data_IF_833859809680
#
_entry.id   IF_833859809680
#
_cell.length_a   1.000
_cell.length_b   1.000
_cell.length_c   1.000
_cell.angle_alpha   90.00
_cell.angle_beta   90.00
_cell.angle_gamma   90.00
#
_symmetry.space_group_name_H-M   'P 1'
#
loop_
_entity.id
_entity.type
_entity.pdbx_description
1 polymer ?
#
# COMPACT_ATOMS: atom_id res chain seq x y z
N UNK A 1 -1.50 18.35 2.51
CA UNK A 1 -1.17 17.58 2.00
C UNK A 1 -1.92 16.29 2.91
N UNK A 2 -3.05 15.69 3.10
CA UNK A 2 -3.44 14.73 3.60
C UNK A 2 -2.96 13.80 3.97
N UNK A 3 -3.41 13.17 5.33
CA UNK A 3 -2.41 12.18 5.57
C UNK A 3 -3.07 10.51 5.47
N UNK A 4 -1.87 9.67 5.16
CA UNK A 4 -2.54 8.49 4.48
C UNK A 4 -2.91 7.86 5.92
N UNK A 5 -3.64 6.76 6.17
CA UNK A 5 -4.55 5.60 6.76
C UNK A 5 -3.44 5.01 7.40
N UNK A 6 -2.18 4.83 7.01
CA UNK A 6 -1.17 4.07 7.46
C UNK A 6 -0.36 4.90 8.59
N UNK A 7 -0.08 6.45 7.89
CA UNK A 7 0.71 7.09 8.84
C UNK A 7 -0.54 7.30 10.19
N UNK A 8 -1.77 7.42 10.49
CA UNK A 8 -2.72 7.54 11.30
C UNK A 8 -3.09 6.26 11.81
N UNK A 9 -3.31 5.41 11.55
CA UNK A 9 -3.82 4.11 11.93
C UNK A 9 -2.45 2.72 12.28
N UNK A 10 -1.54 3.01 11.70
CA UNK A 10 -0.34 2.05 11.88
C UNK A 10 0.92 2.71 11.94
N UNK A 11 1.63 3.27 12.38
CA UNK A 11 2.78 4.13 11.53
C UNK A 11 3.36 2.97 11.57
N UNK A 12 3.71 2.02 12.50
CA UNK A 12 4.35 1.15 12.50
C UNK A 12 4.34 0.18 11.51
N UNK A 13 3.61 -0.46 10.77
CA UNK A 13 3.18 -1.26 9.98
C UNK A 13 4.46 -1.89 9.07
N UNK A 14 4.15 -2.97 9.34
CA UNK A 14 5.50 -3.34 8.55
C UNK A 14 4.88 -4.66 7.04
N UNK A 15 3.38 -3.87 6.72
CA UNK A 15 2.62 -4.57 5.38
C UNK A 15 4.09 -4.62 4.70
N UNK A 16 4.34 -5.55 3.62
CA UNK A 16 5.09 -5.21 2.53
C UNK A 16 4.65 -4.44 1.29
N UNK A 17 3.76 -4.46 1.33
CA UNK A 17 2.80 -3.59 0.43
C UNK A 17 2.89 -1.61 0.50
N UNK A 18 1.91 -1.76 1.86
CA UNK A 18 1.69 -0.33 2.53
C UNK A 18 2.52 -0.31 3.82
N UNK A 19 3.29 -0.58 4.44
CA UNK A 19 4.03 -0.70 5.46
C UNK A 19 5.04 0.35 5.83
N UNK A 20 5.08 1.27 6.35
CA UNK A 20 5.68 2.68 6.08
C UNK A 20 7.32 2.61 6.63
N UNK A 21 7.26 1.44 7.51
CA UNK A 21 8.47 1.22 8.05
C UNK A 21 9.22 -0.51 7.15
N UNK A 22 8.42 -0.73 6.13
CA UNK A 22 8.20 -1.86 5.01
C UNK A 22 9.77 -1.41 4.56
N UNK A 23 10.94 -1.37 4.72
CA UNK A 23 11.94 -0.67 3.61
C UNK A 23 12.33 -1.51 2.50
N UNK A 24 12.02 -2.83 2.27
CA UNK A 24 11.92 -4.02 1.14
C UNK A 24 11.03 -4.09 0.30
N UNK A 25 9.64 -3.30 1.10
CA UNK A 25 8.18 -3.68 0.47
C UNK A 25 8.19 -2.06 -0.29
N UNK A 26 6.36 -2.48 -1.03
CA UNK A 26 6.13 -1.52 -2.14
C UNK A 26 5.88 -0.13 -1.65
N UNK A 27 5.73 -0.08 -0.04
CA UNK A 27 5.53 1.51 0.38
C UNK A 27 4.36 2.17 0.01
N UNK A 28 3.02 2.02 -0.76
CA UNK A 28 2.00 2.70 -1.03
C UNK A 28 1.66 2.99 0.20
N UNK A 29 0.94 4.42 -0.02
CA UNK A 29 0.71 5.38 0.65
C UNK A 29 -1.11 5.54 0.92
N UNK A 30 -1.87 5.09 0.94
CA UNK A 30 -3.34 5.40 0.49
C UNK A 30 -3.78 6.42 1.33
N UNK A 31 -4.30 7.60 1.16
CA UNK A 31 -4.97 8.50 0.84
C UNK A 31 -5.87 8.89 1.53
N UNK A 32 -7.03 7.71 0.53
CA UNK A 32 -8.29 7.61 0.50
C UNK A 32 -8.62 6.22 0.39
N UNK A 33 -9.67 5.75 0.04
CA UNK A 33 -10.45 3.82 -0.20
C UNK A 33 -10.38 4.00 -1.55
N UNK A 34 -10.13 5.41 -2.40
CA UNK A 34 -10.06 5.10 -3.75
C UNK A 34 -9.20 5.70 -4.87
N UNK A 35 -7.96 6.25 -3.34
CA UNK A 35 -6.90 7.02 -4.43
C UNK A 35 -5.43 6.55 -3.50
N UNK A 36 -4.36 5.77 -4.24
CA UNK A 36 -3.23 5.29 -3.61
C UNK A 36 -2.02 6.40 -4.46
N UNK A 37 -1.02 6.70 -3.38
CA UNK A 37 0.03 7.28 -3.87
C UNK A 37 1.08 6.53 -3.84
N UNK A 38 2.04 5.65 -4.69
CA UNK A 38 2.89 4.70 -4.49
C UNK A 38 4.05 4.65 -5.44
N UNK A 39 5.55 4.81 -4.61
CA UNK A 39 6.84 4.90 -5.16
C UNK A 39 6.71 3.25 -5.46
N UNK A 40 6.94 3.14 -6.69
CA UNK A 40 7.04 1.80 -7.58
C UNK A 40 8.44 1.24 -7.78
N UNK A 41 9.66 0.68 -7.68
CA UNK A 41 10.78 0.79 -7.76
C UNK A 41 10.27 -0.39 -9.57
N UNK A 42 10.44 -0.05 -10.56
CA UNK A 42 10.49 -1.01 -11.59
C UNK A 42 11.23 -1.82 -11.44
N UNK A 43 12.65 -1.59 -11.75
CA UNK A 43 13.72 -2.17 -12.01
C UNK A 43 13.66 -3.09 -10.76
N UNK A 44 13.17 -3.03 -9.81
CA UNK A 44 12.81 -4.58 -8.30
C UNK A 44 11.59 -5.45 -8.86
N UNK A 45 11.10 -4.63 -9.42
CA UNK A 45 9.67 -5.32 -9.26
C UNK A 45 9.04 -5.70 -10.54
N UNK A 46 10.23 -5.84 -11.47
CA UNK A 46 9.98 -6.42 -13.25
C UNK A 46 9.67 -8.14 -13.02
N UNK A 47 8.85 -8.65 -14.14
CA UNK A 47 8.23 -9.80 -14.35
C UNK A 47 9.52 -10.48 -15.32
N UNK A 48 10.40 -9.54 -15.47
CA UNK A 48 11.58 -10.08 -16.81
C UNK A 48 11.45 -9.76 -18.34
N UNK A 49 9.76 -9.14 -18.38
CA UNK A 49 10.03 -8.62 -19.92
C UNK A 49 9.57 -7.01 -19.74
N UNK A 50 10.04 -6.70 -18.95
CA UNK A 50 9.59 -4.99 -18.78
C UNK A 50 7.91 -4.54 -17.83
N UNK A 51 7.54 -5.36 -16.92
CA UNK A 51 6.14 -4.66 -17.10
C UNK A 51 6.44 -5.85 -15.67
N UNK A 52 5.94 -4.96 -14.30
CA UNK A 52 5.25 -5.32 -12.80
C UNK A 52 5.12 -6.88 -13.02
N UNK A 53 5.76 -7.26 -11.76
CA UNK A 53 5.59 -8.83 -11.34
C UNK A 53 3.92 -8.69 -10.94
N UNK A 54 2.85 -10.19 -11.80
CA UNK A 54 1.80 -9.96 -11.40
C UNK A 54 1.63 -10.33 -9.57
N UNK A 55 2.38 -10.81 -8.99
CA UNK A 55 2.45 -10.56 -7.35
C UNK A 55 2.64 -9.59 -6.70
N UNK A 56 3.04 -8.69 -7.40
CA UNK A 56 3.34 -7.55 -6.98
C UNK A 56 2.34 -6.30 -7.03
N UNK A 57 1.34 -6.58 -8.03
CA UNK A 57 -0.22 -6.07 -8.69
C UNK A 57 -0.72 -6.52 -7.78
N UNK A 58 -1.23 -7.80 -7.19
CA UNK A 58 -2.13 -8.41 -6.22
C UNK A 58 -1.89 -8.09 -4.85
N UNK A 59 -0.78 -7.78 -4.55
CA UNK A 59 -0.01 -7.17 -3.33
C UNK A 59 -0.61 -6.07 -2.86
N UNK A 60 -0.36 -5.19 -4.29
CA UNK A 60 -1.07 -3.96 -4.23
C UNK A 60 -2.67 -3.66 -3.96
N UNK A 61 -3.10 -4.97 -4.71
CA UNK A 61 -4.55 -4.65 -4.82
C UNK A 61 -5.08 -5.04 -2.94
N UNK A 62 -4.85 -6.54 -2.66
CA UNK A 62 -5.16 -6.97 -1.41
C UNK A 62 -4.73 -5.84 -0.04
N UNK A 63 -3.31 -4.97 -0.30
CA UNK A 63 -3.32 -3.79 0.29
C UNK A 63 -4.38 -3.12 0.73
N UNK A 64 -4.64 -2.54 -1.00
CA UNK A 64 -5.76 -1.13 -0.65
C UNK A 64 -7.23 -1.87 -0.42
N UNK A 65 -7.43 -2.62 -1.10
CA UNK A 65 -8.88 -3.51 -0.25
C UNK A 65 -8.80 -3.69 1.10
N UNK A 66 -7.72 -3.59 1.74
CA UNK A 66 -8.07 -4.22 3.39
C UNK A 66 -8.05 -2.56 3.89
N UNK A 67 -6.82 -1.56 3.32
CA UNK A 67 -7.04 -0.08 4.07
C UNK A 67 -8.78 -0.01 3.51
N UNK A 68 -9.87 0.09 2.36
CA UNK A 68 -11.41 0.64 2.67
C UNK A 68 -11.43 0.44 3.66
N UNK A 69 -11.47 -1.43 4.10
CA UNK A 69 -12.01 -1.74 4.90
C UNK A 69 -11.86 -1.48 6.37
N UNK A 70 -10.48 -0.98 6.67
CA UNK A 70 -9.96 -0.84 8.22
C UNK A 70 -10.89 0.75 8.17
N UNK A 71 -10.88 1.78 7.40
CA UNK A 71 -11.48 3.03 7.41
C UNK A 71 -12.69 3.13 7.78
N UNK A 72 -13.54 2.54 7.02
CA UNK A 72 -15.18 1.58 6.93
C UNK A 72 -15.03 1.50 8.82
N UNK A 73 -14.44 0.89 9.71
CA UNK A 73 -14.27 0.20 10.62
C UNK A 73 -13.98 0.64 11.95
N UNK A 74 -12.83 1.58 11.12
CA UNK A 74 -12.51 2.68 12.07
C UNK A 74 -13.59 3.99 12.74
N UNK A 75 -14.19 4.28 11.35
CA UNK A 75 -15.00 5.54 11.18
C UNK A 75 -16.61 4.92 11.98
N UNK A 76 -17.03 3.64 12.14
CA UNK A 76 -17.86 3.11 12.73
C UNK A 76 -17.66 3.06 14.16
N UNK A 77 -16.52 2.99 14.96
CA UNK A 77 -16.38 3.32 15.91
C UNK A 77 -16.28 4.58 17.24
#
# INVERSE_FOLDING_TARGET
MEQSLQDQYYPYGTCFGCGPVMVRGCRSNPIRPITVSGHLDASKYDNGFGFVNGGIISTLLDCHSAACIMKETVDVR
#
